data_IF_781321330673
#
_entry.id   IF_781321330673
#
_cell.length_a   1.000
_cell.length_b   1.000
_cell.length_c   1.000
_cell.angle_alpha   90.00
_cell.angle_beta   90.00
_cell.angle_gamma   90.00
#
_symmetry.space_group_name_H-M   'P 1'
#
loop_
_entity.id
_entity.type
_entity.pdbx_description
1 polymer ?
#
# COMPACT_ATOMS: atom_id res chain seq x y z
N UNK A 1 -45.98 -70.52 -31.25
CA UNK A 1 -45.81 -70.13 -29.98
C UNK A 1 -43.96 -68.70 -29.39
N UNK A 2 -44.53 -67.95 -28.91
CA UNK A 2 -43.77 -67.06 -28.17
C UNK A 2 -43.41 -65.92 -28.98
N UNK A 3 -43.87 -64.09 -28.95
CA UNK A 3 -43.45 -63.60 -28.00
C UNK A 3 -42.04 -62.80 -28.41
N UNK A 4 -42.02 -61.28 -28.67
CA UNK A 4 -41.38 -60.20 -28.19
C UNK A 4 -40.45 -59.47 -29.10
N UNK A 5 -40.42 -58.14 -28.27
CA UNK A 5 -40.71 -56.96 -27.74
C UNK A 5 -40.05 -55.63 -28.82
N UNK A 6 -41.07 -54.83 -28.98
CA UNK A 6 -40.52 -53.46 -29.39
C UNK A 6 -39.76 -53.07 -27.92
N UNK A 7 -38.48 -52.83 -28.55
CA UNK A 7 -37.52 -51.75 -27.80
C UNK A 7 -37.35 -50.68 -28.22
N UNK A 8 -38.23 -49.44 -27.67
CA UNK A 8 -37.91 -48.45 -27.60
C UNK A 8 -36.70 -47.70 -27.39
N UNK A 9 -35.76 -47.39 -27.72
CA UNK A 9 -34.30 -46.41 -26.77
C UNK A 9 -34.82 -45.47 -26.52
N UNK A 10 -35.21 -45.08 -25.00
CA UNK A 10 -35.48 -43.65 -24.92
C UNK A 10 -33.65 -43.24 -24.59
N UNK A 11 -33.70 -42.48 -25.14
CA UNK A 11 -32.48 -41.55 -24.67
C UNK A 11 -32.73 -40.22 -23.33
N UNK A 12 -32.20 -41.06 -22.60
CA UNK A 12 -32.44 -39.70 -21.51
C UNK A 12 -31.27 -38.71 -21.30
N UNK A 13 -31.32 -37.49 -22.01
CA UNK A 13 -30.60 -36.27 -22.40
C UNK A 13 -30.63 -36.37 -20.73
N UNK A 14 -29.43 -36.26 -19.93
CA UNK A 14 -29.08 -35.30 -18.99
C UNK A 14 -29.62 -33.50 -19.64
N UNK A 15 -30.58 -33.05 -18.69
CA UNK A 15 -30.36 -31.77 -18.77
C UNK A 15 -29.00 -30.80 -17.67
N UNK A 16 -27.92 -30.73 -17.94
CA UNK A 16 -27.00 -30.38 -17.60
C UNK A 16 -27.25 -28.86 -16.65
N UNK A 17 -27.91 -28.82 -15.65
CA UNK A 17 -28.08 -27.56 -14.60
C UNK A 17 -27.00 -26.69 -15.22
N UNK A 18 -27.22 -25.12 -15.74
CA UNK A 18 -26.07 -24.81 -15.74
C UNK A 18 -25.76 -24.26 -13.73
N UNK A 19 -24.31 -24.39 -13.00
CA UNK A 19 -23.78 -24.33 -11.94
C UNK A 19 -24.08 -22.53 -12.09
N UNK A 20 -25.16 -22.34 -11.44
CA UNK A 20 -25.03 -20.79 -11.15
C UNK A 20 -23.69 -20.53 -10.22
N UNK A 21 -23.56 -19.92 -10.91
CA UNK A 21 -21.86 -19.33 -10.23
C UNK A 21 -22.04 -18.64 -8.95
N UNK A 22 -21.56 -18.74 -7.77
CA UNK A 22 -21.30 -18.49 -6.80
C UNK A 22 -21.04 -17.04 -6.97
N UNK A 23 -21.62 -16.35 -6.49
CA UNK A 23 -21.33 -14.49 -5.77
C UNK A 23 -20.32 -14.78 -4.70
N UNK A 24 -19.26 -14.27 -4.86
CA UNK A 24 -18.45 -14.07 -3.76
C UNK A 24 -17.90 -12.71 -3.53
N UNK A 25 -17.71 -12.30 -2.12
CA UNK A 25 -17.87 -11.31 -1.50
C UNK A 25 -16.07 -10.89 -1.51
N UNK A 26 -15.85 -9.66 -2.05
CA UNK A 26 -14.23 -9.14 -2.25
C UNK A 26 -13.75 -9.49 -1.39
N UNK A 27 -14.32 -9.84 0.25
CA UNK A 27 -13.22 -10.38 1.69
C UNK A 27 -12.68 -11.76 1.03
N UNK A 28 -13.60 -12.40 0.71
CA UNK A 28 -13.63 -14.13 0.33
C UNK A 28 -12.64 -14.28 -1.05
N UNK A 29 -12.75 -13.48 -1.44
CA UNK A 29 -11.79 -13.52 -2.80
C UNK A 29 -10.54 -14.26 -3.12
N UNK A 30 -9.61 -13.91 -1.66
CA UNK A 30 -8.26 -15.11 -1.86
C UNK A 30 -8.54 -16.44 -1.94
N UNK A 31 -10.42 -17.18 -1.55
CA UNK A 31 -10.25 -17.99 -1.45
C UNK A 31 -10.09 -19.32 -2.90
N UNK A 32 -10.28 -18.02 -3.52
CA UNK A 32 -10.71 -18.54 -5.05
C UNK A 32 -9.85 -17.93 -5.84
N UNK A 33 -8.51 -17.69 -5.53
CA UNK A 33 -6.84 -17.42 -6.46
C UNK A 33 -6.98 -19.14 -6.88
N UNK A 34 -6.19 -18.68 -8.28
CA UNK A 34 -6.64 -20.23 -9.34
C UNK A 34 -7.79 -20.98 -10.12
N UNK A 35 -8.89 -19.96 -9.73
CA UNK A 35 -10.44 -20.70 -10.45
C UNK A 35 -10.96 -19.06 -10.46
N UNK A 36 -11.97 -19.25 -11.39
CA UNK A 36 -13.26 -18.31 -12.33
C UNK A 36 -14.19 -18.47 -10.72
N UNK A 37 -14.44 -17.03 -10.52
CA UNK A 37 -15.60 -16.90 -9.89
C UNK A 37 -16.05 -15.22 -10.48
N UNK A 38 -17.70 -14.97 -9.57
CA UNK A 38 -17.99 -13.97 -9.52
C UNK A 38 -17.50 -12.99 -8.38
N UNK A 39 -17.02 -11.75 -8.72
CA UNK A 39 -16.63 -11.43 -7.27
C UNK A 39 -17.31 -9.62 -6.67
N UNK A 40 -18.19 -9.90 -5.49
CA UNK A 40 -18.90 -8.88 -5.68
C UNK A 40 -18.29 -7.41 -4.66
N UNK A 41 -18.23 -6.39 -4.87
CA UNK A 41 -17.85 -5.30 -4.00
C UNK A 41 -17.69 -4.07 -4.24
N UNK A 42 -17.85 -2.98 -3.74
CA UNK A 42 -17.62 -1.96 -3.60
C UNK A 42 -16.68 -0.81 -4.14
N UNK A 43 -16.58 -0.17 -5.29
CA UNK A 43 -14.90 -0.02 -5.76
C UNK A 43 -15.13 1.03 -5.02
N UNK A 44 -13.86 1.40 -4.05
CA UNK A 44 -14.01 2.92 -3.50
C UNK A 44 -12.79 3.38 -3.59
N UNK A 45 -11.53 2.87 -4.38
CA UNK A 45 -9.80 3.35 -4.76
C UNK A 45 -10.40 3.34 -6.28
N UNK A 46 -9.73 4.24 -7.03
CA UNK A 46 -9.32 3.83 -8.64
C UNK A 46 -8.34 5.04 -8.70
N UNK A 47 -7.18 3.68 -9.78
CA UNK A 47 -6.16 4.19 -9.49
C UNK A 47 -5.40 3.81 -11.08
N UNK A 48 -5.43 5.71 -12.14
CA UNK A 48 -5.04 5.69 -13.20
C UNK A 48 -3.51 5.73 -13.61
N UNK A 49 -2.95 4.94 -14.18
CA UNK A 49 -0.92 5.16 -14.37
C UNK A 49 -1.52 4.68 -16.17
N UNK A 50 -0.15 5.09 -16.72
CA UNK A 50 0.07 4.89 -18.02
C UNK A 50 0.03 3.50 -18.05
N UNK A 51 0.43 2.22 -17.56
CA UNK A 51 0.19 0.96 -17.58
C UNK A 51 -0.94 0.19 -17.32
N UNK A 52 -1.56 0.76 -16.25
CA UNK A 52 -3.21 0.41 -16.23
C UNK A 52 -4.05 0.91 -15.03
N UNK A 53 -5.22 0.88 -15.66
CA UNK A 53 -6.01 0.88 -14.29
C UNK A 53 -6.50 -0.12 -13.53
N UNK A 54 -6.41 0.84 -12.29
CA UNK A 54 -6.24 -0.34 -10.99
C UNK A 54 -7.60 0.54 -10.24
N UNK A 55 -8.59 -1.32 -10.39
CA UNK A 55 -9.89 -0.79 -9.11
C UNK A 55 -9.39 -1.08 -7.38
N UNK A 56 -9.77 -0.41 -6.64
CA UNK A 56 -9.67 -1.16 -5.23
C UNK A 56 -11.10 -0.89 -4.72
N UNK A 57 -10.88 -1.98 -3.59
CA UNK A 57 -12.29 -2.40 -3.25
C UNK A 57 -12.02 -2.15 -1.36
N UNK A 58 -11.07 -1.58 -1.28
CA UNK A 58 -10.31 -0.75 0.00
C UNK A 58 -9.91 0.37 -0.19
N UNK A 59 -9.62 1.85 0.64
CA UNK A 59 -8.67 2.47 0.65
C UNK A 59 -7.46 2.62 -0.20
N UNK A 60 -6.33 1.77 0.38
CA UNK A 60 -5.42 1.41 0.13
C UNK A 60 -4.84 0.49 -1.05
N UNK A 61 -6.06 0.27 -1.18
CA UNK A 61 -5.61 -1.21 -2.24
C UNK A 61 -5.52 -2.91 -1.57
N UNK A 62 -5.94 -2.53 -0.79
CA UNK A 62 -5.60 -4.17 0.29
C UNK A 62 -6.58 -5.30 0.02
N UNK A 63 -6.62 -6.14 -0.05
CA UNK A 63 -7.31 -7.56 -0.40
C UNK A 63 -7.10 -7.63 -1.92
N UNK A 64 -8.17 -8.01 -2.42
CA UNK A 64 -8.47 -7.67 -4.20
C UNK A 64 -8.40 -6.79 -4.29
N UNK A 65 -8.05 -6.76 -6.04
CA UNK A 65 -8.09 -5.49 -7.05
C UNK A 65 -8.47 -6.23 -8.55
N UNK A 66 -9.24 -5.31 -8.61
CA UNK A 66 -8.93 -5.42 -10.13
C UNK A 66 -8.64 -4.64 -11.18
N UNK A 67 -7.83 -5.02 -12.20
CA UNK A 67 -6.83 -4.19 -12.80
C UNK A 67 -7.11 -4.64 -14.60
N UNK A 68 -7.66 -3.09 -15.57
CA UNK A 68 -7.56 -2.88 -16.36
C UNK A 68 -6.25 -2.69 -17.09
N UNK A 69 -5.70 -3.31 -17.98
CA UNK A 69 -4.21 -3.12 -18.38
C UNK A 69 -4.15 -2.50 -19.77
N UNK A 70 -3.61 -0.85 -20.42
CA UNK A 70 -3.42 -0.33 -20.81
C UNK A 70 -4.10 -0.58 -22.32
N UNK A 71 -3.44 -1.61 -22.82
CA UNK A 71 -4.24 -2.42 -23.95
C UNK A 71 -5.35 -2.96 -24.27
N UNK A 72 -5.97 -2.88 -22.98
CA UNK A 72 -7.62 -3.29 -22.82
C UNK A 72 -8.31 -2.01 -22.76
N UNK A 73 -7.65 -0.95 -22.19
CA UNK A 73 -8.56 0.27 -21.79
C UNK A 73 -9.22 1.04 -22.77
N UNK A 74 -8.68 0.59 -24.10
CA UNK A 74 -9.62 1.63 -25.37
C UNK A 74 -11.33 1.04 -25.35
N UNK A 75 -11.11 -0.50 -25.07
CA UNK A 75 -12.24 -1.12 -25.03
C UNK A 75 -13.68 -1.05 -23.98
N UNK A 76 -13.14 -0.16 -22.88
CA UNK A 76 -13.92 0.33 -21.85
C UNK A 76 -14.65 1.95 -21.83
N UNK A 77 -15.66 2.28 -22.05
CA UNK A 77 -16.28 3.15 -22.66
C UNK A 77 -16.45 4.33 -21.68
N UNK A 78 -15.82 5.46 -21.97
CA UNK A 78 -15.61 6.58 -21.26
C UNK A 78 -14.32 6.92 -20.53
N UNK A 79 -14.75 7.47 -19.34
CA UNK A 79 -13.88 7.90 -17.94
C UNK A 79 -14.27 6.07 -17.22
N UNK A 80 -12.80 5.62 -17.04
CA UNK A 80 -13.27 4.72 -15.98
C UNK A 80 -13.51 5.19 -14.29
N UNK A 81 -12.94 5.82 -14.11
CA UNK A 81 -13.30 6.56 -12.36
C UNK A 81 -14.22 6.75 -12.61
N UNK A 82 -14.94 7.78 -12.87
CA UNK A 82 -16.08 8.26 -13.15
C UNK A 82 -16.93 6.86 -13.23
N UNK A 83 -17.20 6.09 -13.98
CA UNK A 83 -17.73 4.87 -14.67
C UNK A 83 -17.88 3.86 -13.01
N UNK A 84 -17.11 3.82 -12.28
CA UNK A 84 -16.98 2.63 -11.56
C UNK A 84 -16.93 3.28 -9.89
N UNK A 85 -16.04 4.23 -9.45
CA UNK A 85 -15.92 4.75 -8.28
C UNK A 85 -17.18 4.81 -7.27
N UNK A 86 -17.14 4.29 -6.35
CA UNK A 86 -18.25 4.28 -5.54
C UNK A 86 -19.31 3.44 -5.96
N UNK A 87 -19.43 2.68 -6.52
CA UNK A 87 -20.55 1.82 -6.97
C UNK A 87 -19.93 0.35 -6.66
N UNK A 88 -21.40 -0.36 -6.36
CA UNK A 88 -21.10 -1.95 -6.40
C UNK A 88 -21.33 -2.43 -7.52
N UNK A 89 -20.20 -3.58 -7.81
CA UNK A 89 -19.69 -4.13 -9.14
C UNK A 89 -19.44 -5.80 -8.60
N UNK A 90 -19.80 -6.39 -10.06
CA UNK A 90 -19.82 -7.56 -9.76
C UNK A 90 -18.98 -7.91 -10.84
N UNK A 91 -18.20 -8.96 -10.85
CA UNK A 91 -16.11 -8.66 -11.55
C UNK A 91 -16.40 -10.88 -11.76
N UNK A 92 -16.23 -10.73 -13.40
CA UNK A 92 -16.75 -12.18 -13.61
C UNK A 92 -15.40 -12.24 -13.92
N UNK A 93 -14.56 -13.68 -13.54
CA UNK A 93 -13.64 -13.77 -14.44
C UNK A 93 -12.72 -14.79 -13.73
N UNK A 94 -10.91 -15.03 -14.18
CA UNK A 94 -10.17 -16.03 -13.10
C UNK A 94 -9.42 -14.67 -11.54
N UNK A 95 -9.34 -15.38 -10.63
CA UNK A 95 -9.09 -14.53 -9.75
C UNK A 95 -7.39 -15.57 -9.63
N UNK A 96 -6.52 -14.87 -9.63
CA UNK A 96 -4.98 -15.06 -10.06
C UNK A 96 -4.30 -14.36 -8.46
N UNK A 97 -3.53 -14.60 -7.75
CA UNK A 97 -2.23 -13.63 -7.50
C UNK A 97 -1.27 -13.25 -7.84
N UNK A 98 -1.03 -11.68 -7.53
CA UNK A 98 -0.29 -11.18 -8.12
C UNK A 98 0.37 -10.83 -6.74
N UNK A 99 1.79 -10.73 -6.50
CA UNK A 99 2.69 -10.57 -5.39
C UNK A 99 2.09 -10.47 -3.68
N UNK A 100 1.12 -11.77 -3.95
CA UNK A 100 0.67 -12.29 -2.74
C UNK A 100 -0.77 -12.07 -2.28
N UNK A 101 -1.67 -11.03 -3.41
CA UNK A 101 -2.55 -10.68 -2.90
C UNK A 101 -3.96 -11.22 -4.31
N UNK A 102 -4.65 -11.36 -4.22
CA UNK A 102 -5.89 -11.38 -5.18
C UNK A 102 -5.92 -10.69 -6.17
N UNK A 103 -6.08 -11.11 -7.19
CA UNK A 103 -6.50 -9.85 -8.31
C UNK A 103 -7.33 -10.60 -9.54
N UNK A 104 -7.88 -10.09 -10.45
CA UNK A 104 -8.37 -10.13 -11.16
C UNK A 104 -8.21 -9.04 -12.62
N UNK A 105 -7.34 -9.18 -13.71
CA UNK A 105 -7.14 -8.76 -14.75
C UNK A 105 -8.66 -8.63 -15.47
N UNK A 106 -9.00 -7.66 -15.90
CA UNK A 106 -10.57 -6.90 -16.44
C UNK A 106 -9.94 -6.51 -18.02
N UNK A 107 -10.01 -7.96 -18.91
CA UNK A 107 -10.08 -7.36 -20.31
C UNK A 107 -11.20 -7.39 -21.28
N UNK A 108 -12.25 -7.21 -20.46
CA UNK A 108 -13.22 -7.00 -21.15
C UNK A 108 -14.58 -6.57 -20.40
N UNK A 109 -15.22 -4.84 -20.61
CA UNK A 109 -16.36 -4.62 -20.49
C UNK A 109 -17.61 -5.62 -19.63
N UNK A 110 -17.80 -6.52 -20.17
CA UNK A 110 -18.68 -7.91 -20.25
C UNK A 110 -18.36 -8.42 -18.52
N UNK A 111 -17.14 -8.53 -18.32
CA UNK A 111 -16.36 -8.76 -16.79
C UNK A 111 -17.34 -7.86 -15.66
N UNK A 112 -17.68 -6.51 -16.20
CA UNK A 112 -18.07 -5.71 -15.28
C UNK A 112 -19.88 -5.55 -14.73
N UNK A 113 -20.32 -5.95 -13.89
CA UNK A 113 -21.91 -5.93 -14.21
C UNK A 113 -22.07 -4.77 -12.90
N UNK A 114 -22.70 -3.83 -13.02
CA UNK A 114 -22.89 -2.49 -11.75
C UNK A 114 -24.37 -3.48 -11.35
N UNK A 115 -24.51 -3.13 -10.00
CA UNK A 115 -25.63 -3.67 -9.06
C UNK A 115 -26.38 -2.36 -9.18
N UNK A 116 -27.40 -2.49 -9.92
CA UNK A 116 -28.19 -1.44 -9.74
C UNK A 116 -29.64 -1.81 -9.02
N UNK A 117 -29.68 -1.28 -7.68
CA UNK A 117 -30.93 -1.33 -7.17
C UNK A 117 -31.65 -0.70 -6.96
N UNK A 118 -32.84 -0.91 -7.76
CA UNK A 118 -33.69 0.19 -7.97
C UNK A 118 -34.42 1.23 -7.18
N UNK A 119 -34.00 0.90 -5.92
CA UNK A 119 -34.62 1.12 -4.80
C UNK A 119 -33.37 1.76 -3.31
N UNK A 120 -32.01 1.67 -4.55
CA UNK A 120 -31.16 2.75 -3.39
C UNK A 120 -31.14 4.08 -3.51
N UNK A 121 -32.50 5.12 -2.44
CA UNK A 121 -32.44 6.24 -2.02
C UNK A 121 -30.98 6.29 -1.04
N UNK A 122 -30.07 7.12 -1.90
CA UNK A 122 -29.01 7.57 -1.19
C UNK A 122 -29.52 7.60 0.76
N UNK A 123 -29.48 6.59 1.30
CA UNK A 123 -29.78 6.70 2.78
C UNK A 123 -28.80 7.41 3.35
N UNK A 124 -28.88 8.45 4.14
CA UNK A 124 -27.56 8.69 5.26
C UNK A 124 -27.04 7.53 5.83
N UNK A 125 -26.18 7.26 5.67
CA UNK A 125 -25.38 6.11 6.55
C UNK A 125 -25.66 6.00 8.00
N UNK A 126 -27.00 6.18 8.74
CA UNK A 126 -27.53 5.96 9.88
C UNK A 126 -28.54 4.97 10.11
N UNK A 127 -29.17 4.61 9.23
CA UNK A 127 -30.36 3.81 9.56
C UNK A 127 -30.66 2.26 8.93
N UNK A 128 -29.02 1.50 8.86
CA UNK A 128 -29.28 0.34 8.47
C UNK A 128 -28.10 -0.19 9.59
N UNK A 129 -28.25 0.54 10.94
CA UNK A 129 -28.14 -0.16 12.32
C UNK A 129 -28.96 -0.86 12.99
N UNK A 130 -30.32 -1.24 12.32
CA UNK A 130 -31.23 -2.13 13.19
C UNK A 130 -31.50 -3.24 12.85
N UNK A 131 -30.77 -4.07 13.60
CA UNK A 131 -29.89 -4.55 14.91
C UNK A 131 -28.42 -4.50 14.54
N UNK A 132 -27.49 -4.20 15.02
CA UNK A 132 -26.44 -4.89 15.19
C UNK A 132 -26.56 -6.21 16.15
N UNK A 133 -26.28 -7.45 16.00
CA UNK A 133 -26.19 -8.29 17.14
C UNK A 133 -25.66 -7.85 18.23
N UNK A 134 -26.68 -7.52 19.47
CA UNK A 134 -25.74 -7.35 20.80
C UNK A 134 -24.19 -8.01 20.70
N UNK A 135 -23.01 -7.34 20.82
CA UNK A 135 -22.02 -7.76 21.01
C UNK A 135 -21.95 -8.79 21.50
N UNK A 136 -21.56 -10.48 22.04
CA UNK A 136 -21.67 -11.05 22.98
C UNK A 136 -20.75 -11.25 24.03
N UNK A 137 -20.95 -11.50 24.75
CA UNK A 137 -19.59 -11.76 26.15
C UNK A 137 -18.68 -11.69 25.84
N UNK A 138 -18.33 -12.60 24.34
CA UNK A 138 -16.69 -12.70 24.18
C UNK A 138 -16.39 -11.40 23.00
N UNK A 139 -17.21 -10.31 22.77
CA UNK A 139 -16.44 -8.96 22.03
C UNK A 139 -16.69 -8.06 23.50
N UNK A 140 -17.10 -8.17 24.46
CA UNK A 140 -16.64 -7.30 25.73
C UNK A 140 -15.49 -7.71 26.23
N UNK A 141 -15.24 -9.22 26.40
CA UNK A 141 -13.99 -9.59 26.87
C UNK A 141 -12.68 -9.39 25.60
N UNK A 142 -12.82 -9.51 24.58
CA UNK A 142 -12.12 -9.49 23.61
C UNK A 142 -11.89 -7.24 23.85
N UNK A 143 -12.86 -7.05 23.75
CA UNK A 143 -12.55 -5.64 24.37
C UNK A 143 -11.53 -5.28 25.32
N UNK A 144 -11.86 -5.82 26.77
CA UNK A 144 -11.32 -5.80 27.68
C UNK A 144 -9.93 -6.12 27.65
N UNK A 145 -9.72 -7.05 26.83
CA UNK A 145 -8.26 -7.63 26.31
C UNK A 145 -7.48 -6.30 25.24
N UNK A 146 -8.22 -5.76 24.66
CA UNK A 146 -7.28 -4.91 24.09
C UNK A 146 -6.76 -3.60 25.08
N UNK A 147 -7.93 -3.19 25.70
CA UNK A 147 -7.82 -2.25 26.50
C UNK A 147 -6.67 -2.56 27.45
N UNK A 148 -6.61 -3.80 28.13
CA UNK A 148 -5.55 -4.40 29.10
C UNK A 148 -4.17 -4.58 28.27
N UNK A 149 -4.00 -4.98 26.74
CA UNK A 149 -2.82 -4.82 25.96
C UNK A 149 -2.59 -3.29 25.81
N UNK A 150 -3.35 -2.41 25.46
CA UNK A 150 -2.77 -1.35 25.73
C UNK A 150 -2.18 -0.25 26.66
N UNK A 151 -2.52 -0.59 28.09
CA UNK A 151 -1.80 -0.14 29.29
C UNK A 151 -0.76 -1.07 29.52
N UNK A 152 -0.65 -2.40 28.80
CA UNK A 152 0.37 -2.76 29.30
C UNK A 152 1.72 -2.48 28.09
N UNK A 153 1.25 -2.02 26.97
CA UNK A 153 2.18 -1.94 25.83
C UNK A 153 2.12 -0.07 26.62
N UNK A 154 1.93 0.69 27.01
CA UNK A 154 1.73 1.96 28.23
C UNK A 154 3.08 1.60 28.74
N UNK A 155 3.32 0.91 29.70
CA UNK A 155 3.61 0.76 30.73
C UNK A 155 5.10 -0.44 30.22
N UNK A 156 5.17 -1.07 29.19
CA UNK A 156 6.25 -1.12 28.85
C UNK A 156 6.80 0.20 28.17
N UNK A 157 6.49 1.10 26.87
CA UNK A 157 7.21 2.10 26.64
C UNK A 157 8.02 2.89 28.04
N UNK A 158 7.02 3.27 29.00
CA UNK A 158 7.59 3.80 30.10
C UNK A 158 8.60 3.49 30.82
N UNK A 159 8.46 1.81 30.53
CA UNK A 159 9.83 1.23 31.12
C UNK A 159 11.18 0.94 30.58
N UNK A 160 10.61 1.14 28.94
CA UNK A 160 12.04 1.58 28.13
C UNK A 160 12.34 2.90 27.85
N UNK A 161 12.19 3.59 28.01
CA UNK A 161 12.32 5.22 28.27
C UNK A 161 13.31 5.25 29.60
N UNK A 162 12.57 4.83 30.31
CA UNK A 162 12.98 5.23 31.71
C UNK A 162 14.67 4.26 32.09
N UNK A 163 14.90 2.50 31.28
CA UNK A 163 16.04 2.12 31.30
C UNK A 163 17.00 2.98 30.41
N UNK A 164 16.45 3.47 29.06
CA UNK A 164 17.53 4.43 27.90
C UNK A 164 17.73 5.23 29.06
N UNK A 165 17.26 6.34 29.30
CA UNK A 165 17.61 7.47 30.10
C UNK A 165 18.57 7.33 31.29
N UNK A 166 18.43 6.03 31.90
CA UNK A 166 19.34 5.40 32.89
C UNK A 166 20.56 5.04 32.61
N UNK A 167 20.79 4.13 31.19
CA UNK A 167 21.70 3.82 30.46
C UNK A 167 22.47 5.17 29.71
N UNK A 168 21.68 6.10 29.13
CA UNK A 168 22.26 7.09 28.70
C UNK A 168 22.96 7.88 29.99
N UNK A 169 22.24 8.29 31.23
CA UNK A 169 23.04 8.60 32.23
C UNK A 169 24.50 8.04 32.77
N UNK A 170 24.42 6.37 32.65
CA UNK A 170 25.67 5.37 32.89
C UNK A 170 26.74 5.82 31.76
N UNK A 171 25.80 6.07 30.30
CA UNK A 171 26.97 6.13 28.90
C UNK A 171 27.12 7.35 28.45
N UNK A 172 27.25 8.43 28.95
CA UNK A 172 27.50 9.49 28.36
C UNK A 172 27.87 10.02 27.39
N UNK A 173 27.36 10.79 25.93
CA UNK A 173 27.84 10.67 24.99
C UNK A 173 29.56 11.31 24.85
N UNK A 174 30.38 10.37 24.13
CA UNK A 174 31.94 11.53 24.42
C UNK A 174 31.85 12.68 23.64
N UNK A 175 32.03 13.91 24.76
CA UNK A 175 32.77 15.01 24.04
C UNK A 175 32.41 15.41 22.24
N UNK A 176 31.96 16.22 21.84
CA UNK A 176 31.92 16.42 20.62
C UNK A 176 33.42 16.65 20.03
N UNK A 177 34.06 16.31 19.17
CA UNK A 177 35.35 16.60 18.84
C UNK A 177 35.83 18.03 18.40
N UNK A 178 36.56 19.17 19.25
CA UNK A 178 36.62 20.69 19.16
C UNK A 178 37.36 20.62 16.98
N UNK A 179 36.13 21.24 16.98
CA UNK A 179 36.50 21.10 14.94
C UNK A 179 35.65 23.06 14.58
N UNK A 180 36.73 23.83 15.01
CA UNK A 180 36.14 25.13 14.23
C UNK A 180 37.11 25.14 13.03
N UNK A 181 36.75 25.50 12.08
CA UNK A 181 37.01 26.46 10.87
C UNK A 181 36.92 27.75 10.51
N UNK A 182 37.63 28.51 10.32
CA UNK A 182 37.52 29.68 9.87
C UNK A 182 37.67 30.29 8.65
N UNK A 183 36.67 31.32 8.39
CA UNK A 183 36.38 31.70 6.72
C UNK A 183 38.26 31.85 6.57
N UNK A 184 38.60 32.05 5.11
CA UNK A 184 40.04 32.14 4.66
C UNK A 184 41.10 31.30 5.40
N UNK A 185 40.46 30.14 5.71
CA UNK A 185 41.27 28.92 5.65
C UNK A 185 42.31 28.47 4.42
N UNK A 186 43.28 27.77 4.13
CA UNK A 186 43.69 27.61 3.08
C UNK A 186 43.40 25.64 2.90
N UNK A 187 43.23 25.13 1.84
CA UNK A 187 43.16 23.90 1.75
C UNK A 187 44.06 23.15 2.73
N UNK A 188 44.99 23.30 2.80
CA UNK A 188 46.33 22.95 4.24
C UNK A 188 45.66 22.56 5.28
N UNK A 189 45.19 23.91 6.32
CA UNK A 189 44.41 24.22 7.29
C UNK A 189 43.45 23.22 7.53
N UNK A 190 42.27 23.46 6.40
CA UNK A 190 41.46 22.57 6.10
C UNK A 190 41.59 20.65 6.41
N UNK A 191 42.73 20.57 5.66
CA UNK A 191 43.12 19.05 5.73
C UNK A 191 43.57 18.52 7.12
N UNK A 192 44.67 19.25 7.79
CA UNK A 192 44.62 18.99 8.83
C UNK A 192 43.68 18.99 10.26
N UNK A 193 42.29 20.12 10.20
CA UNK A 193 41.35 19.98 10.89
C UNK A 193 40.42 18.98 10.67
N UNK A 194 39.92 18.51 9.37
CA UNK A 194 38.64 17.75 9.26
C UNK A 194 39.52 16.21 8.49
N UNK A 195 40.82 16.08 8.31
CA UNK A 195 41.04 15.43 7.24
C UNK A 195 41.26 15.30 5.99
N UNK A 196 41.21 14.32 4.97
CA UNK A 196 40.81 14.08 3.23
C UNK A 196 39.16 14.00 3.32
N UNK A 197 39.03 15.03 2.53
CA UNK A 197 37.36 15.07 2.15
C UNK A 197 37.10 13.88 1.32
N UNK A 198 35.73 13.28 1.19
CA UNK A 198 35.41 12.10 0.30
C UNK A 198 35.28 12.35 -0.54
N UNK A 199 34.89 13.53 -1.42
CA UNK A 199 34.42 13.71 -2.37
C UNK A 199 34.77 15.38 -2.78
N UNK A 200 35.48 15.63 -4.07
CA UNK A 200 35.80 17.20 -4.33
C UNK A 200 34.76 17.56 -5.55
N UNK A 201 34.12 18.15 -5.62
CA UNK A 201 33.16 19.06 -6.91
C UNK A 201 33.86 20.42 -7.09
N UNK A 202 34.24 20.62 -8.54
CA UNK A 202 34.35 21.77 -8.96
C UNK A 202 33.90 22.38 -9.80
N UNK A 203 33.63 23.79 -9.28
CA UNK A 203 32.41 24.45 -9.88
C UNK A 203 33.09 25.41 -11.19
N UNK A 204 32.66 25.92 -12.39
CA UNK A 204 32.79 26.67 -13.35
C UNK A 204 33.69 27.86 -13.24
N UNK A 205 32.86 28.62 -12.08
CA UNK A 205 33.97 29.71 -11.43
C UNK A 205 35.30 29.43 -10.82
N UNK A 206 35.61 28.67 -10.92
CA UNK A 206 36.78 28.29 -10.20
C UNK A 206 37.22 27.42 -9.06
N UNK A 207 36.04 27.68 -8.36
CA UNK A 207 35.69 27.58 -6.94
C UNK A 207 36.07 26.00 -6.76
N UNK A 208 35.56 25.56 -5.18
CA UNK A 208 35.69 23.68 -5.02
C UNK A 208 35.26 23.64 -4.07
N UNK A 209 34.41 22.10 -3.85
CA UNK A 209 33.11 22.41 -3.01
C UNK A 209 33.97 20.72 -2.49
N UNK A 210 34.49 20.99 -1.11
CA UNK A 210 34.84 19.79 -0.45
C UNK A 210 33.82 18.51 0.52
N UNK A 211 33.46 17.60 0.45
CA UNK A 211 32.53 16.74 1.07
C UNK A 211 33.11 15.82 1.47
N UNK A 212 32.51 16.02 3.02
CA UNK A 212 32.68 15.06 4.33
C UNK A 212 32.07 13.65 4.93
N UNK A 213 30.75 14.09 4.13
CA UNK A 213 29.54 13.09 4.31
C UNK A 213 28.10 13.91 4.33
N UNK A 214 27.04 13.31 4.77
CA UNK A 214 25.55 13.70 4.90
C UNK A 214 25.96 15.09 5.34
N UNK A 215 25.54 16.12 4.93
CA UNK A 215 25.38 17.87 5.61
C UNK A 215 26.58 18.40 5.67
N UNK A 216 27.55 17.46 5.07
CA UNK A 216 29.18 17.99 5.90
C UNK A 216 29.89 18.67 4.57
N UNK A 217 30.11 19.93 4.04
CA UNK A 217 30.69 20.45 3.19
C UNK A 217 31.59 21.76 3.69
N UNK A 218 32.58 21.78 2.89
CA UNK A 218 33.78 23.25 3.07
C UNK A 218 33.34 23.70 1.55
N UNK A 219 33.50 24.89 1.60
CA UNK A 219 33.11 25.03 -0.47
C UNK A 219 34.68 26.54 -0.23
N UNK A 220 35.85 26.58 -1.30
CA UNK A 220 36.55 27.18 -1.78
C UNK A 220 36.11 28.28 -2.51
N UNK A 221 36.57 29.32 -2.90
CA UNK A 221 37.00 30.40 -4.10
C UNK A 221 37.75 29.90 -4.63
N UNK A 222 37.81 30.87 -5.62
CA UNK A 222 38.71 30.71 -6.82
C UNK A 222 40.20 31.36 -6.60
N UNK A 223 40.10 32.29 -5.24
CA UNK A 223 41.60 31.96 -4.54
C UNK A 223 42.11 30.89 -3.74
N UNK A 224 41.21 29.27 -3.42
CA UNK A 224 41.97 28.74 -3.17
C UNK A 224 41.29 28.62 -1.87
N UNK A 225 40.50 30.01 -0.98
CA UNK A 225 40.29 29.99 0.23
C UNK A 225 38.66 29.58 0.63
N UNK A 226 39.11 29.23 2.11
CA UNK A 226 37.19 29.02 2.33
C UNK A 226 36.50 29.50 2.62
N UNK A 227 34.98 29.93 2.09
CA UNK A 227 34.16 31.03 1.73
C UNK A 227 33.38 31.03 3.27
N UNK A 228 32.55 29.57 3.08
CA UNK A 228 31.56 28.72 3.27
C UNK A 228 31.61 27.61 3.95
N UNK A 229 31.04 27.02 4.88
CA UNK A 229 31.21 25.35 5.27
C UNK A 229 29.53 25.12 5.79
N UNK A 230 29.31 24.12 6.13
CA UNK A 230 28.11 23.63 6.43
C UNK A 230 28.30 22.23 7.49
N UNK A 231 27.78 22.15 8.55
CA UNK A 231 27.37 21.07 9.42
C UNK A 231 28.87 20.57 10.09
N UNK A 232 29.41 21.92 10.70
CA UNK A 232 30.48 21.94 11.48
C UNK A 232 30.25 22.91 12.88
N UNK A 233 30.79 22.91 13.84
CA UNK A 233 30.48 24.39 14.62
C UNK A 233 31.63 25.40 14.43
N UNK A 234 30.66 26.17 14.43
CA UNK A 234 31.44 27.88 13.78
C UNK A 234 31.77 28.73 15.33
N UNK A 235 32.77 29.70 14.90
CA UNK A 235 32.65 30.45 15.91
C UNK A 235 32.17 31.50 15.43
#
# INVERSE_FOLDING_TARGET
MARRLALALALVGVLGVPARAEVVPVTRAGEYVGTDATVEGRVVAVYASPLATVLGFAPNFAGFTATILAGDRAKFPGDVEERYRGKLMQLTGPVTAYRGKPEMQVRDPSQLKMITDPNATPTPIATRVAAAPTPGPEFEEMRQRIAALEERVAALEARVAGNEQTLGAQNPPPPPPPTTLAVGADAAAVRRTLGSPREVQRGDDGGEIWIYGTGRSVTFGPDGRVVVWTGFAGR
#
